data_IF_191668798172
#
_entry.id   IF_191668798172
#
_cell.length_a   1.000
_cell.length_b   1.000
_cell.length_c   1.000
_cell.angle_alpha   90.00
_cell.angle_beta   90.00
_cell.angle_gamma   90.00
#
_symmetry.space_group_name_H-M   'P 1'
#
loop_
_entity.id
_entity.type
_entity.pdbx_description
1 polymer ?
#
# COMPACT_ATOMS: atom_id res chain seq x y z
N UNK A 1 -5.57 58.41 23.81
CA UNK A 1 -5.85 57.10 24.05
C UNK A 1 -5.80 56.67 22.39
N UNK A 2 -4.58 56.10 23.02
CA UNK A 2 -3.50 55.41 22.04
C UNK A 2 -3.47 53.58 22.20
N UNK A 3 -4.61 53.03 20.89
CA UNK A 3 -4.66 51.48 21.87
C UNK A 3 -2.97 50.88 20.99
N UNK A 4 -2.46 49.98 21.40
CA UNK A 4 -1.84 49.12 21.27
C UNK A 4 -2.37 47.73 21.00
N UNK A 5 -1.60 47.36 19.79
CA UNK A 5 -2.15 45.77 19.65
C UNK A 5 -1.15 45.15 20.31
N UNK A 6 -0.93 43.99 21.18
CA UNK A 6 0.26 43.00 21.35
C UNK A 6 0.23 42.15 20.27
N UNK A 7 1.40 41.87 19.37
CA UNK A 7 1.33 41.04 18.90
C UNK A 7 1.91 39.40 19.16
N UNK A 8 0.73 38.48 19.68
CA UNK A 8 1.34 37.08 20.80
C UNK A 8 2.50 36.78 19.79
N UNK A 9 3.33 36.11 20.27
CA UNK A 9 4.47 35.76 19.99
C UNK A 9 3.83 34.10 20.36
N UNK A 10 3.75 33.71 19.20
CA UNK A 10 3.42 31.85 19.53
C UNK A 10 5.38 31.12 19.44
N UNK A 11 4.81 30.45 20.66
CA UNK A 11 6.59 29.23 21.01
C UNK A 11 6.62 28.43 19.80
N UNK A 12 7.29 28.87 19.69
CA UNK A 12 8.35 27.94 18.68
C UNK A 12 8.98 26.97 19.35
N UNK A 13 7.83 25.46 19.76
CA UNK A 13 9.18 24.63 20.51
C UNK A 13 10.86 24.21 19.33
N UNK A 14 11.40 24.76 20.46
CA UNK A 14 12.73 24.34 20.38
C UNK A 14 13.15 22.46 20.54
N UNK A 15 13.23 22.07 18.96
CA UNK A 15 13.70 20.50 19.42
C UNK A 15 14.98 20.40 20.64
N UNK A 16 14.83 19.28 21.16
CA UNK A 16 16.30 19.55 22.23
C UNK A 16 17.41 19.45 21.33
N UNK A 17 18.52 20.39 21.58
CA UNK A 17 20.05 21.03 21.04
C UNK A 17 21.01 19.65 21.52
N UNK A 18 20.55 18.65 20.96
CA UNK A 18 21.96 17.90 20.83
C UNK A 18 22.47 17.43 19.48
N UNK A 19 23.54 17.69 18.96
CA UNK A 19 24.40 17.60 17.62
C UNK A 19 23.79 16.10 17.56
N UNK A 20 23.34 15.68 16.41
CA UNK A 20 23.57 14.93 15.84
C UNK A 20 24.87 13.69 15.33
N UNK A 21 25.15 12.90 16.21
CA UNK A 21 26.65 11.73 16.98
C UNK A 21 26.44 10.69 15.91
N UNK A 22 27.41 9.74 15.72
CA UNK A 22 28.00 9.08 14.92
C UNK A 22 27.57 7.82 15.81
N UNK A 23 27.14 7.94 17.00
CA UNK A 23 26.91 6.92 18.13
C UNK A 23 25.26 6.76 18.04
N UNK A 24 24.44 7.65 17.81
CA UNK A 24 23.57 7.91 17.66
C UNK A 24 22.91 6.89 16.28
N UNK A 25 24.09 6.91 15.24
CA UNK A 25 24.12 6.45 14.28
C UNK A 25 23.25 4.95 13.85
N UNK A 26 24.72 4.47 15.11
CA UNK A 26 24.72 2.85 14.98
C UNK A 26 23.40 2.25 15.89
N UNK A 27 23.03 3.06 17.28
CA UNK A 27 22.13 2.67 17.88
C UNK A 27 20.71 2.63 17.74
N UNK A 28 20.70 3.77 16.28
CA UNK A 28 18.92 4.30 15.45
C UNK A 28 19.07 2.95 14.52
N UNK A 29 20.11 2.78 13.37
CA UNK A 29 20.34 1.63 12.13
C UNK A 29 20.13 0.27 13.27
N UNK A 30 20.53 0.09 14.68
CA UNK A 30 20.57 -1.06 15.03
C UNK A 30 18.99 -1.32 15.37
N UNK A 31 18.49 -0.55 15.95
CA UNK A 31 16.68 -0.19 15.99
C UNK A 31 15.88 -0.82 14.54
N UNK A 32 16.20 0.08 14.21
CA UNK A 32 15.62 -0.08 12.54
C UNK A 32 16.44 -1.51 11.78
N UNK A 33 17.14 -1.64 12.13
CA UNK A 33 17.13 -3.20 11.53
C UNK A 33 16.36 -4.59 12.76
N UNK A 34 16.06 -3.97 13.94
CA UNK A 34 15.15 -4.88 14.80
C UNK A 34 14.20 -4.80 14.44
N UNK A 35 13.24 -3.86 13.80
CA UNK A 35 12.03 -4.05 13.69
C UNK A 35 11.56 -4.31 12.03
N UNK A 36 12.49 -4.96 11.54
CA UNK A 36 12.36 -5.42 10.23
C UNK A 36 12.18 -7.06 10.21
N UNK A 37 11.92 -7.20 11.99
CA UNK A 37 11.85 -9.03 12.13
C UNK A 37 11.01 -9.24 13.18
N UNK A 38 9.74 -9.57 13.40
CA UNK A 38 9.12 -9.99 14.52
C UNK A 38 8.65 -8.76 15.59
N UNK A 39 7.32 -8.35 15.40
CA UNK A 39 6.49 -7.78 16.05
C UNK A 39 5.24 -8.74 16.46
N UNK A 40 5.71 -9.65 17.90
CA UNK A 40 4.45 -10.22 18.66
C UNK A 40 3.63 -8.88 18.90
N UNK A 41 2.43 -8.96 18.76
CA UNK A 41 1.49 -8.14 19.32
C UNK A 41 1.16 -8.40 20.55
N UNK A 42 1.58 -7.66 21.68
CA UNK A 42 0.86 -8.14 22.72
C UNK A 42 -0.92 -7.12 22.75
N UNK A 43 -1.75 -8.07 23.58
CA UNK A 43 -2.82 -7.46 23.18
C UNK A 43 -3.20 -6.15 24.02
N UNK A 44 -3.53 -5.13 23.54
CA UNK A 44 -4.26 -4.16 24.32
C UNK A 44 -5.33 -4.28 25.28
N UNK A 45 -5.45 -3.98 26.81
CA UNK A 45 -6.22 -4.09 27.64
C UNK A 45 -6.94 -2.91 27.93
N UNK A 46 -8.28 -2.97 26.77
CA UNK A 46 -9.27 -1.82 27.37
C UNK A 46 -9.42 -1.80 28.60
N UNK A 47 -9.15 -0.26 29.30
CA UNK A 47 -9.98 -0.09 30.96
C UNK A 47 -11.21 0.23 30.64
N UNK A 48 -11.90 -1.23 31.03
CA UNK A 48 -13.58 -0.69 31.52
C UNK A 48 -13.92 -1.04 32.95
N UNK A 49 -14.39 0.21 33.12
CA UNK A 49 -15.01 0.26 34.40
C UNK A 49 -16.39 -0.66 34.76
N UNK A 50 -16.40 -1.57 35.17
CA UNK A 50 -17.51 -2.87 34.90
C UNK A 50 -18.32 -1.94 36.43
N UNK A 51 -19.16 -1.53 36.85
CA UNK A 51 -20.25 -1.31 37.56
C UNK A 51 -21.06 -2.49 37.65
N UNK A 52 -21.32 -3.46 38.73
CA UNK A 52 -21.22 -4.79 39.00
C UNK A 52 -23.15 -4.69 39.03
N UNK A 53 -23.48 -5.91 38.28
CA UNK A 53 -24.59 -6.19 38.47
C UNK A 53 -25.09 -7.64 38.33
N UNK A 54 -24.75 -8.81 39.05
CA UNK A 54 -25.32 -10.16 39.17
C UNK A 54 -26.75 -10.83 39.09
N UNK A 55 -27.63 -11.05 38.28
CA UNK A 55 -28.30 -11.99 39.06
C UNK A 55 -28.41 -13.43 37.97
N UNK A 56 -28.47 -14.59 38.46
CA UNK A 56 -28.57 -15.49 38.48
C UNK A 56 -29.26 -16.39 37.17
N UNK A 57 -28.73 -17.71 36.94
CA UNK A 57 -29.02 -18.58 36.06
C UNK A 57 -30.32 -19.31 36.05
N UNK A 58 -31.58 -19.48 35.42
CA UNK A 58 -31.89 -20.81 34.92
C UNK A 58 -32.33 -21.16 33.44
N UNK A 59 -32.37 -22.52 33.60
CA UNK A 59 -33.51 -23.25 32.66
C UNK A 59 -33.13 -23.09 30.97
N UNK A 60 -32.54 -24.44 30.31
CA UNK A 60 -32.88 -25.16 29.13
C UNK A 60 -34.30 -25.79 29.04
N UNK A 61 -34.76 -25.58 27.70
CA UNK A 61 -34.69 -27.22 27.15
C UNK A 61 -34.61 -27.10 25.19
N UNK A 62 -33.29 -27.98 24.67
CA UNK A 62 -32.86 -28.60 23.81
C UNK A 62 -34.43 -29.42 23.17
N UNK A 63 -34.41 -28.87 21.86
CA UNK A 63 -35.90 -29.87 21.25
C UNK A 63 -35.02 -30.87 20.10
N UNK A 64 -34.82 -31.97 19.74
CA UNK A 64 -34.45 -32.78 18.84
C UNK A 64 -34.81 -33.15 17.31
N UNK A 65 -34.49 -33.69 16.45
CA UNK A 65 -34.82 -34.60 15.60
C UNK A 65 -36.03 -34.80 15.30
N UNK A 66 -36.54 -35.00 14.12
CA UNK A 66 -37.34 -36.12 13.94
C UNK A 66 -36.74 -37.05 12.61
N UNK A 67 -36.94 -38.64 12.56
CA UNK A 67 -36.25 -38.98 11.24
C UNK A 67 -37.92 -39.78 11.16
N UNK A 68 -38.54 -40.08 10.01
CA UNK A 68 -39.04 -41.17 9.27
C UNK A 68 -40.30 -42.20 9.53
N UNK A 69 -41.47 -42.11 8.35
CA UNK A 69 -41.81 -43.53 8.61
C UNK A 69 -42.05 -43.41 7.04
N UNK A 70 -42.49 -45.35 6.70
CA UNK A 70 -42.51 -45.39 5.42
C UNK A 70 -43.90 -46.49 5.11
N UNK A 71 -43.92 -46.31 3.56
CA UNK A 71 -44.77 -47.47 3.41
C UNK A 71 -46.50 -47.88 3.35
N UNK A 72 -47.03 -49.12 2.52
CA UNK A 72 -47.00 -49.86 1.19
C UNK A 72 -47.80 -49.46 0.31
N UNK A 73 -47.19 -50.40 -1.01
CA UNK A 73 -48.46 -51.39 -2.21
C UNK A 73 -49.69 -50.57 -3.27
N UNK A 74 -49.55 -50.67 -3.75
CA UNK A 74 -50.45 -51.41 -5.28
C UNK A 74 -49.78 -51.37 -7.07
N UNK A 75 -50.22 -52.76 -7.34
CA UNK A 75 -50.37 -53.06 -8.96
C UNK A 75 -51.14 -51.89 -9.92
N UNK A 76 -50.51 -52.32 -11.23
CA UNK A 76 -51.19 -52.93 -12.36
C UNK A 76 -50.17 -52.60 -13.22
N UNK A 77 -50.02 -53.51 -14.45
CA UNK A 77 -49.98 -53.59 -15.20
C UNK A 77 -50.57 -52.59 -16.93
N UNK A 78 -49.75 -52.77 -17.99
CA UNK A 78 -50.55 -52.40 -19.60
C UNK A 78 -49.67 -51.88 -20.30
N UNK A 79 -49.00 -53.06 -21.20
CA UNK A 79 -48.51 -53.01 -22.53
C UNK A 79 -48.75 -52.19 -23.75
N UNK A 80 -48.29 -51.22 -24.43
CA UNK A 80 -48.33 -51.01 -25.81
C UNK A 80 -47.60 -49.91 -26.29
N UNK A 81 -46.66 -50.26 -27.03
CA UNK A 81 -46.13 -49.74 -28.33
C UNK A 81 -46.03 -48.34 -28.81
N UNK A 82 -44.71 -47.94 -28.91
CA UNK A 82 -44.69 -47.09 -30.42
C UNK A 82 -44.09 -45.59 -30.25
N UNK A 83 -43.27 -45.49 -31.22
CA UNK A 83 -43.06 -43.47 -31.16
C UNK A 83 -41.46 -43.17 -30.86
N UNK A 84 -40.86 -43.14 -31.51
CA UNK A 84 -39.29 -42.22 -30.73
C UNK A 84 -39.10 -41.02 -30.42
N UNK A 85 -38.76 -40.73 -29.39
CA UNK A 85 -38.30 -39.33 -29.28
C UNK A 85 -36.78 -39.64 -28.59
N UNK A 86 -35.74 -38.98 -28.84
CA UNK A 86 -34.53 -38.48 -28.72
C UNK A 86 -34.64 -37.48 -27.69
N UNK A 87 -35.07 -37.87 -26.20
CA UNK A 87 -34.73 -36.72 -25.58
C UNK A 87 -33.46 -36.52 -24.76
N UNK A 88 -32.39 -35.51 -25.29
CA UNK A 88 -31.49 -35.59 -24.28
C UNK A 88 -31.84 -35.14 -22.87
N UNK A 89 -31.66 -36.00 -22.31
CA UNK A 89 -31.26 -35.41 -20.45
C UNK A 89 -30.15 -34.57 -20.52
N UNK A 90 -30.14 -33.32 -20.81
CA UNK A 90 -29.39 -32.43 -19.78
C UNK A 90 -28.95 -32.83 -18.47
N UNK A 91 -28.05 -33.68 -18.09
CA UNK A 91 -27.72 -33.15 -16.38
C UNK A 91 -27.37 -32.23 -16.04
N UNK A 92 -27.44 -31.92 -14.66
CA UNK A 92 -27.34 -30.37 -14.53
C UNK A 92 -25.92 -30.15 -14.60
N UNK A 93 -25.97 -29.11 -15.14
CA UNK A 93 -24.76 -28.51 -15.39
C UNK A 93 -24.74 -27.25 -14.05
N UNK A 94 -23.81 -28.03 -13.11
CA UNK A 94 -22.81 -27.20 -12.22
C UNK A 94 -22.40 -25.69 -12.90
N UNK A 95 -23.03 -25.31 -12.59
CA UNK A 95 -22.22 -23.60 -13.00
C UNK A 95 -21.07 -23.85 -12.10
N UNK A 96 -20.28 -24.26 -12.28
CA UNK A 96 -18.73 -23.53 -11.78
C UNK A 96 -18.75 -21.96 -12.24
N UNK A 97 -18.75 -21.50 -11.58
CA UNK A 97 -18.02 -20.40 -11.52
C UNK A 97 -16.90 -20.26 -11.64
N UNK A 98 -16.52 -19.51 -13.51
CA UNK A 98 -15.24 -19.64 -13.48
C UNK A 98 -15.17 -17.95 -13.52
N UNK A 99 -14.49 -17.51 -12.75
CA UNK A 99 -13.88 -15.98 -12.81
C UNK A 99 -13.39 -15.83 -13.69
N UNK A 100 -13.45 -14.58 -14.76
CA UNK A 100 -12.75 -14.78 -16.06
C UNK A 100 -12.12 -13.38 -15.64
N UNK A 101 -10.63 -13.71 -14.61
CA UNK A 101 -10.12 -12.67 -14.29
C UNK A 101 -9.34 -12.36 -15.66
N UNK A 102 -9.01 -11.46 -15.96
CA UNK A 102 -8.14 -10.83 -16.76
C UNK A 102 -6.92 -10.07 -16.33
N UNK A 103 -7.08 -9.55 -15.21
CA UNK A 103 -6.04 -8.56 -14.16
C UNK A 103 -5.86 -9.11 -13.13
N UNK A 104 -5.09 -9.32 -12.56
CA UNK A 104 -4.19 -8.99 -10.94
C UNK A 104 -3.78 -7.58 -10.88
N UNK A 105 -4.63 -7.27 -10.24
CA UNK A 105 -3.71 -5.92 -9.41
C UNK A 105 -3.21 -6.37 -7.58
N UNK A 106 -1.85 -6.17 -7.59
CA UNK A 106 -0.88 -7.04 -6.65
C UNK A 106 -0.20 -5.81 -5.70
N UNK A 107 -0.03 -5.63 -4.13
CA UNK A 107 0.80 -4.93 -3.94
C UNK A 107 2.13 -5.88 -3.42
N UNK A 108 2.92 -5.22 -2.97
CA UNK A 108 4.43 -5.30 -2.78
C UNK A 108 4.58 -6.26 -1.56
N UNK A 109 5.06 -4.89 -0.79
CA UNK A 109 5.55 -5.36 0.83
C UNK A 109 4.36 -5.84 1.61
N UNK A 110 4.69 -7.27 2.28
CA UNK A 110 3.63 -7.74 2.86
C UNK A 110 2.46 -8.26 2.25
N UNK A 111 2.57 -8.26 1.20
CA UNK A 111 2.19 -8.96 0.24
C UNK A 111 2.70 -10.14 -0.96
N UNK A 112 3.23 -9.50 -1.76
CA UNK A 112 4.18 -10.34 -3.02
C UNK A 112 5.31 -10.22 -2.36
N UNK A 113 6.22 -9.80 -1.46
CA UNK A 113 7.23 -9.98 -0.87
C UNK A 113 7.26 -10.37 0.18
N UNK A 114 8.00 -11.52 0.71
CA UNK A 114 8.27 -12.27 2.17
C UNK A 114 8.45 -10.83 3.11
N UNK A 115 8.55 -11.56 4.23
CA UNK A 115 9.08 -10.35 5.47
C UNK A 115 10.45 -10.22 5.58
N UNK A 116 11.16 -10.70 4.19
CA UNK A 116 12.90 -10.64 3.81
C UNK A 116 12.72 -9.40 3.29
N UNK A 117 11.63 -9.38 2.23
CA UNK A 117 11.85 -8.18 1.42
C UNK A 117 12.22 -8.92 -0.25
N UNK A 118 11.98 -10.25 -0.34
CA UNK A 118 12.33 -10.90 -1.44
C UNK A 118 10.84 -11.17 -2.09
N UNK A 119 10.95 -11.92 -3.42
CA UNK A 119 9.85 -12.59 -4.22
C UNK A 119 10.14 -14.02 -3.96
N UNK A 120 9.38 -14.29 -3.27
CA UNK A 120 9.31 -16.51 -3.38
C UNK A 120 9.41 -16.41 -4.59
N UNK A 121 10.50 -17.68 -4.62
CA UNK A 121 9.94 -17.79 -6.17
C UNK A 121 8.87 -18.72 -6.90
N UNK A 122 8.00 -18.91 -5.67
CA UNK A 122 7.12 -19.71 -5.87
C UNK A 122 5.68 -18.77 -6.33
N UNK A 123 6.08 -17.56 -5.56
CA UNK A 123 5.11 -16.07 -5.95
C UNK A 123 5.60 -16.16 -7.55
N UNK A 124 6.64 -16.05 -7.52
CA UNK A 124 6.88 -15.72 -8.89
C UNK A 124 6.77 -16.51 -10.11
N UNK A 125 6.74 -18.17 -9.82
CA UNK A 125 6.48 -18.65 -11.12
C UNK A 125 4.36 -18.77 -11.20
N UNK A 126 3.92 -18.74 -9.96
CA UNK A 126 2.58 -18.64 -9.91
C UNK A 126 2.68 -16.84 -11.26
N UNK A 127 3.15 -16.30 -10.99
CA UNK A 127 2.80 -14.83 -11.25
C UNK A 127 2.96 -15.09 -13.20
N UNK A 128 4.37 -15.97 -13.39
CA UNK A 128 4.47 -16.71 -15.10
C UNK A 128 3.46 -17.24 -15.39
N UNK A 129 2.81 -18.57 -14.60
CA UNK A 129 1.46 -19.36 -14.73
C UNK A 129 0.62 -18.68 -15.00
N UNK A 130 -0.17 -17.39 -14.67
CA UNK A 130 -1.40 -16.80 -14.42
C UNK A 130 -1.19 -15.92 -16.08
N UNK A 131 0.37 -15.64 -16.11
CA UNK A 131 0.37 -14.54 -17.73
C UNK A 131 0.09 -15.83 -18.90
N UNK A 132 0.88 -17.06 -18.60
CA UNK A 132 0.27 -17.99 -19.46
C UNK A 132 -0.75 -18.70 -20.07
N UNK A 133 -1.80 -18.08 -19.04
CA UNK A 133 -3.01 -17.94 -18.72
C UNK A 133 -3.67 -16.77 -19.98
N UNK A 134 -3.07 -15.98 -20.07
CA UNK A 134 -3.56 -14.67 -20.22
C UNK A 134 -4.06 -13.62 -19.63
N UNK A 135 -3.75 -13.90 -18.08
CA UNK A 135 -3.79 -13.18 -17.39
C UNK A 135 -3.06 -11.91 -16.55
N UNK A 136 -3.12 -10.96 -16.68
CA UNK A 136 -1.71 -10.26 -16.95
C UNK A 136 -1.89 -9.33 -15.13
N UNK A 137 -0.79 -9.83 -14.59
CA UNK A 137 -0.27 -9.08 -13.36
C UNK A 137 0.41 -7.50 -13.25
N UNK A 138 -0.50 -6.91 -12.55
CA UNK A 138 -0.21 -5.58 -12.77
C UNK A 138 0.25 -4.68 -11.09
N UNK A 139 1.36 -4.38 -11.12
CA UNK A 139 1.64 -3.57 -9.71
C UNK A 139 0.93 -2.17 -9.49
N UNK A 140 0.30 -2.49 -8.00
CA UNK A 140 0.11 -1.30 -7.27
C UNK A 140 0.55 -1.18 -5.85
N UNK A 141 1.45 -0.36 -5.44
CA UNK A 141 2.29 0.42 -4.87
C UNK A 141 2.60 1.15 -4.16
N UNK A 142 3.40 1.14 -2.95
CA UNK A 142 3.81 2.35 -2.43
C UNK A 142 5.02 2.93 -3.04
N UNK A 143 5.92 1.80 -3.37
CA UNK A 143 7.15 2.34 -3.92
C UNK A 143 7.24 2.85 -5.26
N UNK A 144 8.23 3.34 -5.49
CA UNK A 144 8.69 3.73 -7.02
C UNK A 144 8.43 2.53 -8.14
N UNK A 145 8.56 3.06 -9.13
CA UNK A 145 8.59 1.80 -10.67
C UNK A 145 10.20 1.30 -10.58
N UNK A 146 11.26 2.34 -10.51
CA UNK A 146 12.26 1.64 -10.34
C UNK A 146 12.89 1.02 -8.96
N UNK A 147 12.14 0.89 -8.41
CA UNK A 147 12.22 0.16 -6.87
C UNK A 147 11.81 -1.53 -7.30
N UNK A 148 10.54 -1.08 -7.63
CA UNK A 148 9.52 -2.11 -8.05
C UNK A 148 10.44 -3.55 -9.64
N UNK A 149 11.42 -2.76 -10.29
CA UNK A 149 12.03 -3.13 -11.50
C UNK A 149 12.93 -3.83 -11.25
N UNK A 150 13.85 -3.22 -9.76
CA UNK A 150 14.95 -4.20 -9.12
C UNK A 150 14.70 -4.63 -8.46
N UNK A 151 13.45 -5.26 -7.34
CA UNK A 151 13.30 -6.02 -7.05
C UNK A 151 12.43 -6.86 -7.69
N UNK A 152 11.57 -7.05 -8.89
CA UNK A 152 11.03 -7.93 -9.76
C UNK A 152 12.64 -8.39 -10.92
N UNK A 153 13.22 -7.55 -10.72
CA UNK A 153 13.99 -8.10 -11.88
C UNK A 153 15.14 -9.66 -11.19
N UNK A 154 15.31 -9.46 -10.48
CA UNK A 154 15.82 -10.48 -9.46
C UNK A 154 15.61 -11.83 -9.45
N UNK A 155 14.24 -11.79 -9.87
CA UNK A 155 12.85 -12.86 -10.23
C UNK A 155 13.04 -13.23 -11.94
N UNK A 156 13.77 -12.27 -12.74
CA UNK A 156 13.32 -12.46 -14.04
C UNK A 156 12.14 -12.01 -14.38
N UNK A 157 11.25 -10.86 -13.64
CA UNK A 157 10.07 -10.80 -13.97
C UNK A 157 9.50 -9.07 -14.13
N UNK A 158 11.22 -8.35 -14.27
CA UNK A 158 11.11 -7.16 -15.17
C UNK A 158 11.85 -7.10 -16.50
N UNK A 159 11.43 -6.08 -17.48
CA UNK A 159 12.26 -5.99 -18.77
C UNK A 159 11.53 -7.03 -19.53
N UNK A 160 11.75 -7.42 -21.05
CA UNK A 160 10.94 -7.69 -21.65
C UNK A 160 10.54 -8.96 -21.64
N UNK A 161 9.05 -9.03 -21.40
CA UNK A 161 8.22 -9.82 -21.24
C UNK A 161 8.31 -10.56 -19.69
N UNK A 162 8.50 -9.31 -19.09
CA UNK A 162 8.03 -9.39 -17.30
C UNK A 162 6.97 -8.93 -17.40
N UNK A 163 6.34 -8.20 -15.96
CA UNK A 163 5.20 -7.73 -15.41
C UNK A 163 5.43 -6.37 -14.99
N UNK A 164 6.58 -5.95 -15.09
CA UNK A 164 7.23 -4.38 -14.90
C UNK A 164 7.80 -3.98 -15.90
N UNK A 165 8.14 -3.00 -16.32
CA UNK A 165 9.68 -2.33 -17.20
C UNK A 165 8.93 -1.05 -17.26
N UNK A 166 9.94 0.32 -17.64
CA UNK A 166 9.44 1.67 -18.41
C UNK A 166 8.69 1.47 -19.48
N UNK A 167 7.90 0.46 -19.77
CA UNK A 167 6.89 0.42 -20.82
C UNK A 167 5.33 -0.07 -20.47
N UNK A 168 5.27 -0.55 -19.03
CA UNK A 168 4.60 -1.76 -18.33
C UNK A 168 3.62 -0.94 -17.22
N UNK A 169 2.05 -1.30 -17.45
CA UNK A 169 1.58 -0.60 -16.81
C UNK A 169 1.57 -0.49 -15.32
N UNK A 170 0.86 0.34 -14.47
CA UNK A 170 1.18 0.25 -13.09
C UNK A 170 0.93 1.53 -12.43
N UNK A 171 0.69 0.56 -11.16
CA UNK A 171 0.17 2.15 -9.82
C UNK A 171 1.54 2.28 -9.08
N UNK A 172 2.27 3.08 -8.93
CA UNK A 172 3.05 3.70 -7.63
C UNK A 172 2.76 4.66 -7.08
N UNK A 173 3.89 4.79 -6.10
CA UNK A 173 3.30 5.67 -4.98
C UNK A 173 2.42 6.36 -4.54
N UNK A 174 1.61 5.03 -3.81
CA UNK A 174 0.04 4.84 -3.51
C UNK A 174 -1.06 5.54 -4.56
N UNK A 175 -0.48 5.04 -5.67
CA UNK A 175 -1.53 6.11 -6.53
C UNK A 175 -1.22 7.47 -7.29
N UNK A 176 -0.27 7.76 -6.71
CA UNK A 176 -0.03 9.50 -7.21
C UNK A 176 0.47 9.03 -8.22
N UNK A 177 0.88 8.28 -9.03
CA UNK A 177 1.41 8.03 -10.18
C UNK A 177 0.99 6.55 -10.87
N UNK A 178 0.60 6.83 -12.09
CA UNK A 178 -0.73 5.52 -12.92
C UNK A 178 0.16 5.90 -14.24
N UNK A 179 0.57 4.92 -14.60
CA UNK A 179 1.02 4.65 -15.89
C UNK A 179 0.47 3.17 -16.61
N UNK A 180 -0.46 3.59 -17.82
CA UNK A 180 -1.04 2.78 -19.13
C UNK A 180 0.02 1.80 -19.83
N UNK A 181 -0.69 1.44 -21.00
CA UNK A 181 0.18 0.27 -21.69
C UNK A 181 1.49 1.23 -22.63
N UNK A 182 2.36 0.88 -23.01
CA UNK A 182 3.61 1.26 -23.60
C UNK A 182 3.86 2.53 -23.18
N UNK A 183 3.73 2.77 -21.85
CA UNK A 183 4.45 3.69 -20.71
C UNK A 183 3.87 4.97 -20.67
N UNK A 184 2.23 4.85 -21.05
CA UNK A 184 1.79 6.28 -21.04
C UNK A 184 1.58 6.96 -19.75
N UNK A 185 1.79 7.79 -19.09
CA UNK A 185 1.32 8.09 -17.96
C UNK A 185 -0.03 8.71 -17.93
N UNK A 186 -0.57 8.11 -17.49
CA UNK A 186 -2.15 8.61 -17.22
C UNK A 186 -2.93 9.33 -16.16
N UNK A 187 -1.98 9.21 -15.06
CA UNK A 187 -1.89 10.15 -13.89
C UNK A 187 -1.14 10.82 -13.18
N UNK A 188 -0.94 11.44 -12.59
CA UNK A 188 0.43 12.18 -11.96
C UNK A 188 -0.58 13.37 -10.64
N UNK A 189 -0.13 13.25 -9.30
CA UNK A 189 -0.95 13.82 -8.26
C UNK A 189 0.61 14.56 -7.81
N UNK A 190 0.90 15.33 -7.35
CA UNK A 190 1.70 16.40 -6.68
C UNK A 190 1.54 17.20 -5.84
N UNK A 191 2.72 17.25 -4.82
CA UNK A 191 2.45 18.29 -3.28
C UNK A 191 1.94 19.55 -4.27
N UNK A 192 1.45 20.25 -3.35
CA UNK A 192 1.60 21.59 -3.05
C UNK A 192 2.86 22.20 -2.83
N UNK A 193 3.42 23.32 -4.05
CA UNK A 193 4.21 23.89 -3.52
C UNK A 193 5.00 24.44 -2.50
N UNK A 194 4.05 24.98 -1.58
CA UNK A 194 4.25 25.61 -0.82
C UNK A 194 4.46 24.20 0.91
N UNK A 195 4.30 22.83 0.65
CA UNK A 195 4.57 21.74 1.47
C UNK A 195 5.82 21.37 0.75
N UNK A 196 5.92 21.34 -0.46
CA UNK A 196 7.33 21.42 -0.93
C UNK A 196 8.01 21.92 -0.17
N UNK A 197 7.82 23.44 -0.52
CA UNK A 197 8.99 23.95 0.27
C UNK A 197 9.69 24.35 1.53
N UNK A 198 8.43 24.00 2.14
CA UNK A 198 8.38 23.93 3.75
C UNK A 198 9.36 22.84 4.27
N UNK A 199 8.63 21.25 3.89
CA UNK A 199 9.63 20.25 3.91
C UNK A 199 10.70 19.85 3.49
N UNK A 200 11.09 20.76 2.77
CA UNK A 200 12.65 20.91 1.80
C UNK A 200 13.52 21.73 3.20
N UNK A 201 12.90 23.02 3.52
CA UNK A 201 13.30 24.05 4.32
C UNK A 201 13.37 23.02 5.94
N UNK A 202 12.87 22.61 6.71
CA UNK A 202 12.16 21.73 7.70
C UNK A 202 13.46 20.74 7.82
N UNK A 203 13.87 19.53 7.23
CA UNK A 203 14.79 18.77 6.74
C UNK A 203 16.20 19.36 7.01
N UNK A 204 16.67 20.46 6.21
CA UNK A 204 17.76 20.92 6.36
C UNK A 204 18.38 21.97 7.00
N UNK A 205 16.64 22.98 8.12
CA UNK A 205 17.36 23.51 9.14
C UNK A 205 17.10 22.21 10.51
N UNK A 206 16.65 21.56 11.00
CA UNK A 206 16.45 20.64 11.70
C UNK A 206 17.13 19.46 11.61
N UNK A 207 17.87 19.49 10.38
CA UNK A 207 19.20 18.24 9.94
C UNK A 207 18.48 16.82 10.02
N UNK A 208 16.63 16.99 9.84
CA UNK A 208 16.15 15.50 9.97
C UNK A 208 15.62 14.85 8.56
N UNK A 209 16.50 13.60 8.76
CA UNK A 209 16.59 13.02 6.98
C UNK A 209 14.86 13.02 6.48
N UNK A 210 15.17 13.33 5.02
CA UNK A 210 14.50 13.35 3.73
C UNK A 210 14.42 12.96 2.62
N UNK A 211 13.64 12.04 2.44
CA UNK A 211 13.31 11.49 0.66
C UNK A 211 12.36 12.21 -0.22
N UNK A 212 12.51 12.87 -1.21
CA UNK A 212 11.36 13.85 -1.90
C UNK A 212 11.30 12.79 -2.94
N UNK A 213 9.81 12.30 -3.70
CA UNK A 213 9.80 11.55 -4.87
C UNK A 213 9.74 12.33 -5.82
N UNK A 214 10.10 12.24 -7.41
CA UNK A 214 9.81 12.77 -8.45
C UNK A 214 9.92 11.83 -9.41
N UNK A 215 9.19 11.35 -10.14
CA UNK A 215 8.35 10.33 -10.83
C UNK A 215 9.68 9.09 -10.22
N UNK A 216 10.45 9.06 -10.98
CA UNK A 216 11.48 7.81 -10.84
C UNK A 216 12.68 8.05 -10.29
N UNK A 217 12.57 10.02 -9.93
CA UNK A 217 13.47 10.02 -9.04
C UNK A 217 13.74 9.97 -7.58
N UNK A 218 14.91 9.85 -7.37
CA UNK A 218 14.72 10.18 -5.33
C UNK A 218 15.59 11.11 -5.39
N UNK A 219 14.87 12.23 -3.80
CA UNK A 219 16.06 13.53 -3.76
C UNK A 219 16.30 13.80 -2.24
N UNK A 220 17.37 14.23 -1.93
CA UNK A 220 17.41 14.56 -0.51
C UNK A 220 18.24 15.67 -0.12
N UNK A 221 17.67 16.22 0.80
CA UNK A 221 18.54 17.89 1.14
C UNK A 221 19.83 17.29 1.86
N UNK A 222 20.24 16.37 2.74
CA UNK A 222 21.24 16.05 3.79
C UNK A 222 22.58 15.07 2.63
N UNK A 223 23.61 15.74 2.77
CA UNK A 223 24.41 14.63 1.92
C UNK A 223 25.00 13.41 3.14
N UNK A 224 25.52 12.75 2.54
CA UNK A 224 26.00 10.72 3.25
C UNK A 224 25.19 10.51 4.26
N UNK A 225 23.54 10.75 4.52
CA UNK A 225 22.83 10.34 6.05
C UNK A 225 22.49 9.33 6.09
N UNK A 226 22.83 8.39 7.14
CA UNK A 226 22.47 6.74 7.29
C UNK A 226 21.30 6.61 6.91
N UNK A 227 20.47 7.42 7.80
CA UNK A 227 18.66 7.11 7.69
C UNK A 227 18.44 7.08 5.63
N UNK A 228 19.12 7.66 5.00
CA UNK A 228 18.56 7.80 3.52
C UNK A 228 19.20 6.39 2.66
N UNK A 229 20.21 6.59 3.20
CA UNK A 229 21.16 4.98 2.42
C UNK A 229 20.24 3.89 3.25
N UNK A 230 20.05 3.24 4.70
CA UNK A 230 19.58 2.38 5.25
C UNK A 230 17.85 2.52 4.37
N UNK A 231 17.17 3.74 3.88
CA UNK A 231 15.77 4.06 3.47
C UNK A 231 16.01 3.65 1.72
N UNK A 232 17.17 3.62 1.01
CA UNK A 232 17.63 3.23 -0.02
C UNK A 232 17.82 1.93 -0.12
N UNK A 233 18.76 0.82 0.79
CA UNK A 233 18.71 -0.21 0.49
C UNK A 233 18.18 -1.10 1.34
N UNK A 234 17.15 -0.45 2.20
CA UNK A 234 16.31 -1.49 2.55
C UNK A 234 14.57 -1.66 1.57
N UNK A 235 14.38 -1.02 1.01
CA UNK A 235 13.73 -0.03 -0.05
C UNK A 235 13.57 -0.26 -1.09
N UNK A 236 15.07 -1.15 -1.54
CA UNK A 236 15.08 -0.83 -3.06
C UNK A 236 15.15 0.73 -3.92
N UNK A 237 14.87 2.05 -3.16
CA UNK A 237 14.43 3.13 -3.61
C UNK A 237 15.71 3.68 -4.44
N UNK A 238 15.57 4.22 -5.88
CA UNK A 238 16.61 4.76 -6.39
C UNK A 238 17.26 5.77 -5.13
N UNK A 239 18.95 5.65 -5.49
CA UNK A 239 20.05 6.34 -4.62
C UNK A 239 19.80 7.64 -4.43
N UNK A 240 19.56 8.53 -3.50
CA UNK A 240 18.68 9.82 -3.30
C UNK A 240 20.28 11.22 -3.84
N UNK A 241 19.47 11.45 -4.77
CA UNK A 241 20.36 12.73 -5.49
C UNK A 241 20.38 14.05 -4.14
N UNK A 242 20.96 14.68 -3.76
CA UNK A 242 21.54 15.58 -3.07
C UNK A 242 20.96 16.81 -3.99
N UNK A 243 19.90 17.60 -2.92
CA UNK A 243 19.81 18.71 -3.83
C UNK A 243 20.84 19.72 -2.95
N UNK A 244 21.98 19.91 -3.94
CA UNK A 244 23.36 20.31 -3.07
C UNK A 244 23.23 22.06 -3.38
N UNK A 245 22.25 22.96 -3.28
CA UNK A 245 22.45 24.33 -3.87
C UNK A 245 21.44 24.98 -2.97
N UNK A 246 21.37 24.12 -1.40
CA UNK A 246 20.52 25.30 -0.54
C UNK A 246 21.30 26.18 0.46
N UNK A 247 22.19 26.23 0.70
CA UNK A 247 23.08 27.49 1.13
C UNK A 247 23.33 28.91 0.21
N UNK A 248 23.00 28.41 -1.06
CA UNK A 248 22.56 29.95 -1.91
C UNK A 248 21.31 30.11 -1.80
N UNK A 249 20.69 29.07 -1.44
CA UNK A 249 18.69 29.63 -0.67
C UNK A 249 18.93 30.25 0.91
N UNK A 250 19.76 29.94 1.65
CA UNK A 250 20.03 30.67 2.71
C UNK A 250 20.73 31.71 2.65
N UNK A 251 21.75 32.13 1.64
CA UNK A 251 22.39 33.24 1.53
C UNK A 251 22.54 34.52 0.94
N UNK A 252 21.35 34.72 -0.07
CA UNK A 252 20.74 35.49 -0.65
C UNK A 252 19.26 36.71 -0.38
N UNK A 253 19.19 38.12 0.06
CA UNK A 253 18.49 38.39 -0.22
C UNK A 253 17.36 39.14 -1.66
N UNK A 254 17.44 38.22 -2.43
CA UNK A 254 16.79 38.25 -3.31
C UNK A 254 15.62 37.28 -3.95
N UNK A 255 14.64 37.26 -3.87
CA UNK A 255 13.40 36.54 -3.79
C UNK A 255 13.54 36.33 -4.99
N UNK A 256 14.06 36.77 -5.94
CA UNK A 256 14.06 36.85 -8.12
C UNK A 256 14.79 35.16 -8.04
N UNK A 257 15.76 35.69 -7.69
CA UNK A 257 16.91 34.75 -8.15
C UNK A 257 16.86 33.30 -7.32
N UNK A 258 16.03 33.51 -6.02
CA UNK A 258 15.70 32.04 -5.68
C UNK A 258 14.36 31.22 -6.43
N UNK A 259 14.07 32.08 -7.66
CA UNK A 259 12.76 31.37 -8.02
C UNK A 259 13.53 30.59 -9.29
N UNK A 260 14.65 31.36 -9.92
CA UNK A 260 15.39 30.11 -11.28
C UNK A 260 15.48 28.56 -10.95
N UNK A 261 16.25 28.72 -9.53
CA UNK A 261 17.42 27.05 -9.35
C UNK A 261 16.04 26.95 -8.43
N UNK A 262 14.83 26.93 -8.06
CA UNK A 262 13.73 26.38 -7.70
C UNK A 262 12.66 25.97 -8.89
N UNK A 263 13.46 26.03 -9.48
CA UNK A 263 12.93 25.01 -11.23
C UNK A 263 12.79 23.78 -10.94
N UNK A 264 13.07 22.88 -10.00
CA UNK A 264 12.78 21.67 -9.38
C UNK A 264 11.74 21.56 -9.07
N UNK A 265 11.14 22.67 -8.03
CA UNK A 265 10.56 22.68 -6.86
C UNK A 265 9.02 23.56 -7.51
N UNK A 266 9.28 24.61 -8.09
CA UNK A 266 8.52 25.75 -8.64
C UNK A 266 7.45 24.43 -10.20
N UNK A 267 7.92 23.87 -10.64
CA UNK A 267 7.16 22.76 -11.52
C UNK A 267 5.90 21.57 -10.85
N UNK A 268 6.18 21.89 -9.95
CA UNK A 268 5.15 21.41 -8.79
C UNK A 268 5.27 19.60 -9.03
N UNK A 269 6.51 18.91 -9.02
CA UNK A 269 6.54 17.59 -9.92
C UNK A 269 6.59 16.83 -8.57
N UNK A 270 6.88 17.24 -7.12
CA UNK A 270 7.00 16.05 -5.69
C UNK A 270 5.95 15.62 -5.94
N UNK A 271 5.84 13.68 -6.15
CA UNK A 271 4.56 12.96 -5.16
C UNK A 271 4.57 12.69 -4.03
N UNK A 272 5.58 12.42 -3.27
CA UNK A 272 5.67 12.77 -1.82
C UNK A 272 7.10 13.01 -1.05
N UNK A 273 7.21 12.82 -0.19
CA UNK A 273 8.13 13.09 0.91
C UNK A 273 8.04 12.19 1.79
N UNK A 274 8.92 11.56 2.23
CA UNK A 274 9.35 10.26 3.09
C UNK A 274 10.28 11.21 4.21
N UNK A 275 9.58 11.38 5.58
CA UNK A 275 10.74 12.08 6.54
C UNK A 275 11.26 10.60 7.52
N UNK A 276 12.47 10.31 7.75
CA UNK A 276 12.89 9.21 8.78
C UNK A 276 13.64 9.65 9.72
N UNK A 277 13.07 8.90 10.67
CA UNK A 277 13.54 9.11 12.45
C UNK A 277 13.01 8.05 13.20
N UNK A 278 13.62 7.80 14.17
CA UNK A 278 12.90 6.79 15.33
C UNK A 278 11.59 7.20 14.98
N UNK A 279 10.78 5.78 15.86
CA UNK A 279 9.69 5.83 16.28
C UNK A 279 9.55 6.81 17.25
N UNK A 280 10.49 6.83 18.59
CA UNK A 280 10.13 7.91 19.14
C UNK A 280 9.73 9.70 18.42
N UNK A 281 10.83 9.80 17.29
CA UNK A 281 10.52 11.11 17.43
C UNK A 281 9.60 11.53 16.18
N UNK A 282 9.34 10.55 15.44
CA UNK A 282 8.14 10.55 14.50
C UNK A 282 6.93 10.91 15.10
N UNK A 283 6.52 10.28 16.18
CA UNK A 283 5.37 10.13 17.06
C UNK A 283 4.89 11.25 17.97
N UNK A 284 6.05 11.35 18.27
CA UNK A 284 6.46 12.81 19.15
C UNK A 284 6.23 14.02 18.86
N UNK A 285 7.31 14.12 17.96
CA UNK A 285 7.75 15.80 16.93
C UNK A 285 7.09 15.90 15.85
N UNK A 286 7.52 14.95 14.47
CA UNK A 286 7.15 14.93 13.15
C UNK A 286 5.91 14.54 13.11
N UNK A 287 5.54 13.79 13.25
CA UNK A 287 3.71 13.76 12.81
C UNK A 287 3.21 15.05 13.85
N UNK A 288 2.78 15.34 15.14
CA UNK A 288 2.00 16.21 15.46
C UNK A 288 2.41 17.59 14.51
N UNK A 289 3.83 17.87 14.26
CA UNK A 289 4.66 18.93 13.64
C UNK A 289 3.68 19.01 12.04
N UNK A 290 3.92 17.79 11.09
CA UNK A 290 3.46 17.86 9.78
C UNK A 290 1.80 17.70 9.45
N UNK A 291 0.95 17.40 10.63
CA UNK A 291 -0.32 16.83 10.64
C UNK A 291 -1.03 18.60 10.69
N UNK A 292 -0.39 19.24 11.48
CA UNK A 292 -0.59 20.77 11.87
C UNK A 292 -0.02 21.13 10.56
N UNK A 293 0.99 21.12 10.39
CA UNK A 293 1.64 22.59 9.21
C UNK A 293 0.81 22.05 7.50
N UNK A 294 0.18 20.75 7.15
CA UNK A 294 -0.35 20.53 6.30
C UNK A 294 -1.47 20.33 5.93
N UNK A 295 -2.17 20.72 7.32
CA UNK A 295 -3.97 20.55 7.38
C UNK A 295 -4.40 21.37 6.06
N UNK A 296 -5.57 20.53 5.32
CA UNK A 296 -6.40 21.22 4.40
C UNK A 296 -5.18 21.12 2.76
N UNK A 297 -3.89 20.84 2.97
CA UNK A 297 -2.99 21.30 1.75
C UNK A 297 -2.65 19.57 1.33
N UNK A 298 -2.32 19.09 2.27
CA UNK A 298 -1.28 17.36 2.46
C UNK A 298 -2.20 16.29 3.64
N UNK A 299 -1.53 15.35 3.32
CA UNK A 299 -2.02 14.26 4.68
C UNK A 299 -0.71 13.51 4.83
N UNK A 300 -0.69 13.45 6.20
CA UNK A 300 0.58 12.70 6.58
C UNK A 300 -0.07 11.00 7.34
N UNK A 301 0.73 10.11 6.63
CA UNK A 301 1.24 8.64 6.40
C UNK A 301 2.04 8.15 7.29
N UNK A 302 1.78 7.15 8.21
CA UNK A 302 2.64 6.38 8.65
C UNK A 302 2.15 5.27 8.81
N UNK A 303 2.75 4.51 7.63
CA UNK A 303 2.89 2.96 7.46
C UNK A 303 3.90 2.37 8.64
N UNK A 304 4.90 2.31 9.05
CA UNK A 304 5.85 1.69 9.50
C UNK A 304 6.57 3.15 10.91
N UNK A 305 6.86 2.59 12.29
CA UNK A 305 6.91 3.63 13.02
C UNK A 305 8.14 4.75 12.50
N UNK A 306 9.27 4.31 12.10
CA UNK A 306 10.09 4.64 12.06
C UNK A 306 10.23 6.12 10.20
N UNK A 307 9.18 5.78 9.47
CA UNK A 307 8.70 6.48 7.99
C UNK A 307 7.36 7.51 8.28
N UNK A 308 7.79 8.52 8.37
CA UNK A 308 6.10 9.34 7.71
C UNK A 308 6.41 10.00 6.59
N UNK A 309 5.25 9.67 6.03
CA UNK A 309 5.05 9.90 4.41
C UNK A 309 4.05 11.41 5.03
N UNK A 310 4.16 12.03 3.86
CA UNK A 310 3.36 13.38 3.27
C UNK A 310 3.49 13.30 1.99
N UNK A 311 1.95 13.33 1.70
CA UNK A 311 1.63 12.73 0.46
C UNK A 311 0.00 13.20 -0.28
N UNK A 312 -0.27 13.93 -1.10
CA UNK A 312 -1.40 14.99 -1.49
C UNK A 312 -2.42 14.20 -0.71
N UNK A 313 -3.90 15.09 -0.37
CA UNK A 313 -4.83 14.78 -0.32
C UNK A 313 -5.58 13.60 -1.11
N UNK A 314 -6.82 13.00 -0.86
CA UNK A 314 -7.35 11.83 -1.16
C UNK A 314 -6.64 10.67 -1.91
N UNK A 315 -5.09 10.65 -1.67
CA UNK A 315 -4.42 9.77 -2.42
C UNK A 315 -4.90 8.34 -2.24
N UNK A 316 -4.57 7.17 -3.08
CA UNK A 316 -5.35 5.78 -2.41
C UNK A 316 -5.21 4.88 -3.99
N UNK A 317 -4.42 3.65 -3.73
CA UNK A 317 -4.15 2.45 -4.94
C UNK A 317 -5.32 2.85 -5.30
N UNK A 318 -6.99 2.45 -4.56
CA UNK A 318 -8.13 1.99 -5.56
C UNK A 318 -8.21 3.01 -6.38
N UNK A 319 -8.28 4.92 -6.28
CA UNK A 319 -7.99 5.66 -7.48
C UNK A 319 -7.44 5.17 -8.48
N UNK A 320 -6.06 5.06 -8.37
CA UNK A 320 -4.90 4.30 -9.42
C UNK A 320 -5.31 3.43 -10.42
N UNK A 321 -5.50 2.23 -9.90
CA UNK A 321 -6.35 1.03 -10.20
C UNK A 321 -7.51 1.54 -10.98
N UNK A 322 -8.11 2.22 -10.27
CA UNK A 322 -9.66 2.71 -11.15
C UNK A 322 -9.57 3.24 -12.84
N UNK A 323 -8.53 4.48 -12.54
CA UNK A 323 -7.85 5.18 -13.45
C UNK A 323 -7.12 3.97 -14.34
N UNK A 324 -6.91 3.20 -14.32
CA UNK A 324 -6.01 2.36 -15.23
C UNK A 324 -6.73 1.40 -15.54
N UNK A 325 -7.67 0.68 -15.11
CA UNK A 325 -8.87 -0.22 -15.59
C UNK A 325 -9.59 0.80 -16.73
N UNK A 326 -9.77 2.04 -16.69
CA UNK A 326 -10.63 3.04 -17.65
C UNK A 326 -9.43 2.68 -18.89
N UNK A 327 -8.34 3.04 -18.99
CA UNK A 327 -7.57 2.79 -19.89
C UNK A 327 -7.36 1.47 -20.54
N UNK A 328 -7.66 0.56 -19.96
CA UNK A 328 -7.61 -0.41 -20.53
C UNK A 328 -9.00 -1.37 -20.54
N UNK A 329 -9.83 -0.22 -20.87
CA UNK A 329 -11.52 -1.14 -21.24
C UNK A 329 -12.04 -1.96 -20.54
N UNK A 330 -11.28 -2.29 -18.91
CA UNK A 330 -11.64 -3.33 -18.06
C UNK A 330 -12.72 -3.03 -17.10
N UNK A 331 -13.45 -3.72 -16.44
CA UNK A 331 -14.48 -4.01 -15.39
C UNK A 331 -13.83 -4.41 -14.39
N UNK A 332 -14.21 -3.67 -13.24
CA UNK A 332 -13.61 -4.12 -12.14
C UNK A 332 -13.77 -5.71 -11.86
N UNK A 333 -14.92 -6.72 -12.67
CA UNK A 333 -15.28 -8.34 -12.16
C UNK A 333 -14.21 -8.78 -13.04
N UNK A 334 -13.36 -8.10 -13.56
CA UNK A 334 -12.24 -8.87 -14.54
C UNK A 334 -10.84 -8.71 -13.54
N UNK A 335 -11.09 -8.31 -12.50
CA UNK A 335 -9.97 -8.24 -11.29
C UNK A 335 -9.97 -8.92 -10.13
N UNK A 336 -8.90 -9.40 -9.97
CA UNK A 336 -8.58 -10.32 -9.05
C UNK A 336 -7.65 -8.93 -8.14
N UNK A 337 -7.52 -8.62 -7.02
CA UNK A 337 -6.77 -8.05 -6.31
C UNK A 337 -6.16 -8.30 -4.87
N UNK A 338 -4.85 -8.32 -4.92
CA UNK A 338 -4.27 -8.77 -3.83
C UNK A 338 -3.60 -7.79 -2.75
N UNK A 339 -3.76 -7.73 -1.62
CA UNK A 339 -3.05 -6.74 -0.89
C UNK A 339 -2.84 -6.91 0.94
N UNK A 340 -2.57 -6.89 1.45
CA UNK A 340 -2.36 -6.63 3.20
C UNK A 340 -2.70 -5.31 3.89
N UNK A 341 -2.16 -4.05 3.51
CA UNK A 341 -1.98 -2.80 4.31
C UNK A 341 -3.07 -2.64 3.97
N UNK A 342 -3.47 -1.41 4.93
CA UNK A 342 -4.70 -0.30 4.87
C UNK A 342 -4.98 0.91 3.45
N UNK A 343 -3.87 0.91 2.94
CA UNK A 343 -3.81 1.18 1.59
C UNK A 343 -4.47 0.40 0.49
N UNK A 344 -4.55 -0.81 0.49
CA UNK A 344 -4.99 -1.59 -0.27
C UNK A 344 -6.49 -1.81 -0.08
N UNK A 345 -6.97 -1.42 0.83
CA UNK A 345 -8.28 -1.61 0.84
C UNK A 345 -9.47 -0.84 0.17
N UNK A 346 -9.27 0.11 -0.78
CA UNK A 346 -10.02 0.73 -1.67
C UNK A 346 -9.55 -0.24 -2.86
N UNK A 347 -8.71 -0.51 -3.07
CA UNK A 347 -8.21 -1.39 -4.36
C UNK A 347 -9.13 -3.09 -4.60
N UNK A 348 -9.14 -3.99 -3.16
CA UNK A 348 -9.50 -4.52 -2.42
C UNK A 348 -11.05 -4.74 -2.75
N UNK A 349 -11.68 -3.79 -2.82
CA UNK A 349 -13.05 -3.39 -2.68
C UNK A 349 -14.01 -3.25 -3.92
N UNK A 350 -12.72 -2.41 -4.58
CA UNK A 350 -13.41 -2.54 -6.36
C UNK A 350 -13.15 -3.64 -7.11
N UNK A 351 -12.12 -4.64 -6.58
CA UNK A 351 -12.08 -5.86 -8.03
C UNK A 351 -13.19 -6.78 -7.87
N UNK A 352 -13.27 -7.50 -8.20
CA UNK A 352 -14.39 -8.74 -8.76
C UNK A 352 -14.03 -10.03 -7.78
N UNK A 353 -12.99 -9.68 -7.28
CA UNK A 353 -12.25 -10.32 -6.13
C UNK A 353 -11.07 -9.64 -5.37
N UNK A 354 -11.21 -9.43 -4.03
CA UNK A 354 -10.45 -9.20 -2.84
C UNK A 354 -9.88 -10.04 -2.21
N UNK A 355 -8.28 -10.01 -2.11
CA UNK A 355 -7.93 -11.19 -1.85
C UNK A 355 -6.82 -10.42 -0.36
N UNK A 356 -6.87 -10.47 0.97
CA UNK A 356 -6.69 -9.90 1.83
C UNK A 356 -5.40 -11.46 1.97
N UNK A 357 -4.26 -10.54 2.57
CA UNK A 357 -3.55 -11.94 3.17
C UNK A 357 -3.37 -11.74 4.54
N UNK A 358 -3.30 -12.93 5.46
CA UNK A 358 -3.34 -13.19 6.82
C UNK A 358 -2.53 -12.41 7.71
N UNK A 359 -1.44 -11.85 7.00
CA UNK A 359 -0.79 -10.86 7.77
C UNK A 359 -1.39 -9.69 7.86
N UNK A 360 -2.30 -9.37 7.35
CA UNK A 360 -2.34 -7.96 6.38
C UNK A 360 -3.49 -7.12 7.92
N UNK A 361 -3.77 -6.28 7.86
CA UNK A 361 -4.40 -5.11 9.08
C UNK A 361 -5.69 -5.85 8.77
N UNK A 362 -6.74 -5.34 9.77
CA UNK A 362 -7.90 -5.84 10.17
C UNK A 362 -8.97 -5.02 9.24
N UNK A 363 -8.33 -4.14 8.78
CA UNK A 363 -9.47 -2.97 8.01
C UNK A 363 -9.57 -3.27 6.42
N UNK A 364 -8.24 -3.89 6.37
CA UNK A 364 -7.92 -5.29 5.12
C UNK A 364 -8.52 -6.07 4.81
N UNK A 365 -8.92 -7.26 5.79
CA UNK A 365 -9.70 -8.52 6.07
C UNK A 365 -10.70 -7.97 6.07
N UNK A 366 -11.43 -7.04 6.33
CA UNK A 366 -12.68 -6.77 7.12
C UNK A 366 -13.46 -6.76 5.12
N UNK A 367 -12.70 -5.89 4.44
CA UNK A 367 -13.40 -5.46 2.83
C UNK A 367 -13.07 -6.54 2.00
N UNK A 368 -12.07 -7.71 2.35
CA UNK A 368 -11.81 -8.75 1.24
C UNK A 368 -13.20 -10.09 1.53
N UNK A 369 -13.00 -10.05 0.15
CA UNK A 369 -14.05 -11.30 -0.21
C UNK A 369 -13.58 -12.42 0.46
N UNK A 370 -11.84 -12.49 0.38
CA UNK A 370 -11.78 -13.81 0.97
C UNK A 370 -10.05 -13.42 2.26
N UNK A 371 -9.65 -14.13 2.68
CA UNK A 371 -8.33 -13.86 3.89
C UNK A 371 -7.47 -15.22 3.25
N UNK A 372 -6.56 -14.61 2.47
CA UNK A 372 -5.75 -15.71 1.72
C UNK A 372 -4.61 -16.16 3.17
N UNK A 373 -3.30 -16.59 2.57
CA UNK A 373 -2.02 -17.11 3.65
C UNK A 373 -1.36 -15.88 3.77
N UNK A 374 -0.45 -16.31 4.39
CA UNK A 374 0.68 -15.55 4.88
C UNK A 374 1.31 -14.48 3.51
N UNK A 375 2.10 -13.79 3.39
CA UNK A 375 2.80 -13.35 2.51
C UNK A 375 4.45 -14.44 2.84
N UNK A 376 4.57 -14.65 4.16
CA UNK A 376 5.86 -15.81 4.14
C UNK A 376 5.56 -17.22 3.33
N UNK A 377 4.14 -17.40 3.67
CA UNK A 377 3.60 -18.61 2.70
C UNK A 377 3.43 -18.70 1.64
N UNK A 378 3.69 -17.59 0.71
CA UNK A 378 3.58 -17.35 -0.80
C UNK A 378 2.12 -17.16 -1.12
N UNK A 379 1.32 -16.44 0.05
CA UNK A 379 0.00 -15.85 -0.10
C UNK A 379 -0.59 -15.99 -1.95
N UNK A 380 -0.02 -14.90 -2.44
CA UNK A 380 -0.06 -14.74 -3.88
C UNK A 380 0.04 -15.95 -4.99
N UNK A 381 1.00 -16.55 -4.65
CA UNK A 381 0.83 -18.18 -5.36
C UNK A 381 -0.30 -18.99 -5.00
N UNK A 382 -0.97 -19.34 -3.48
CA UNK A 382 -1.79 -19.67 -3.30
C UNK A 382 -3.01 -18.92 -3.92
N UNK A 383 -3.09 -18.29 -3.59
CA UNK A 383 -4.71 -17.07 -4.25
C UNK A 383 -4.59 -17.39 -5.86
N UNK A 384 -3.40 -17.19 -6.62
CA UNK A 384 -3.43 -17.45 -8.46
C UNK A 384 -3.53 -19.17 -8.52
N UNK A 385 -3.59 -19.71 -7.91
CA UNK A 385 -3.77 -21.40 -7.67
C UNK A 385 -4.86 -21.53 -7.87
N UNK A 386 -5.25 -21.39 -7.17
CA UNK A 386 -6.60 -21.69 -6.29
C UNK A 386 -8.19 -20.76 -7.14
N UNK A 387 -7.75 -19.12 -7.59
CA UNK A 387 -8.96 -18.59 -8.30
C UNK A 387 -8.58 -18.74 -9.95
N UNK A 388 -7.43 -18.50 -10.33
CA UNK A 388 -6.97 -18.91 -11.53
C UNK A 388 -6.70 -20.22 -12.30
#
# INVERSE_FOLDING_TARGET
>A
MAHQRQRDTSSEEELPREPWTVEKDVHLLNNLAAHGGEFQREPWVEKDDAASWTVEKDDVPLVNNVVAHGDPEGSSNSLARSGGHLANVHEGAGMFYQPNFKYIFCDMDGTLLDSSGLVPETNAEAIRVARSRGVQTIIATGKSRPAVIEVLGKVNLAGTGGIVSESSPGVFLQGLLVYGEGGQKLYQQNLDIEVCREALLYSLKHRVALVAFSQDDCYTTLDDHPLVDFFHVMYHEPKAKIISDVDHFLSTIDIQLLLSYCFICYNGKMQKFVFLETPEVISSVLRPHWARRVDGKAQVVQAQGDVLEVVPLGTSKGNGVKILLESLCASPDEVMALGDGENDKEMLQLAGLGVALCNGCEVTKVVADVIGASNDESGVAQAIYKYL
#
